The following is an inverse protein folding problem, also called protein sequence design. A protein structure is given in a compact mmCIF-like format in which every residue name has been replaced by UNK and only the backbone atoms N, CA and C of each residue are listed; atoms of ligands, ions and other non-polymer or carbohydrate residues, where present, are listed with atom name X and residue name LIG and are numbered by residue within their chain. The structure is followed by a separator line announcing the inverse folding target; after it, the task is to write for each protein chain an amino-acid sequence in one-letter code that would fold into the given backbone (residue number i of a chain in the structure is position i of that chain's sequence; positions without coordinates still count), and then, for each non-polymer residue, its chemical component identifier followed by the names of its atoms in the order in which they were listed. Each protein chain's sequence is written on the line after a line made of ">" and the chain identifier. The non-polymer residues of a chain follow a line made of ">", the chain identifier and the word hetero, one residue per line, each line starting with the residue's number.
data_IF_934085981872
#
_entry.id   IF_934085981872
#
_cell.length_a   1.000
_cell.length_b   1.000
_cell.length_c   1.000
_cell.angle_alpha   90.00
_cell.angle_beta   90.00
_cell.angle_gamma   90.00
#
_symmetry.space_group_name_H-M   'P 1'
#
loop_
_entity.id
_entity.type
_entity.pdbx_description
1 polymer ?
#
# COMPACT_ATOMS: atom_id res chain seq x y z
N UNK A 1 -31.30 55.44 23.70
CA UNK A 1 -32.29 56.13 24.31
C UNK A 1 -31.22 57.43 25.41
N UNK A 2 -30.95 56.68 26.45
CA UNK A 2 -30.31 57.80 27.55
C UNK A 2 -28.77 58.85 27.45
N UNK A 3 -28.50 57.90 26.15
CA UNK A 3 -27.19 59.33 25.72
C UNK A 3 -28.27 60.27 24.69
N UNK A 4 -29.09 60.18 24.17
CA UNK A 4 -29.87 61.13 23.65
C UNK A 4 -30.27 62.55 24.53
N UNK A 5 -30.76 61.68 25.39
CA UNK A 5 -31.57 62.45 26.78
C UNK A 5 -30.25 63.25 27.70
N UNK A 6 -29.50 62.69 27.77
CA UNK A 6 -27.87 63.15 28.57
C UNK A 6 -27.14 64.50 27.78
N UNK A 7 -27.61 64.73 25.90
CA UNK A 7 -27.06 65.58 25.79
C UNK A 7 -28.04 66.22 25.28
N UNK A 8 -29.35 66.13 25.17
CA UNK A 8 -30.50 67.13 25.50
C UNK A 8 -30.31 67.95 26.79
N UNK A 9 -30.16 67.08 27.52
CA UNK A 9 -30.07 67.76 29.49
C UNK A 9 -29.06 68.70 29.53
N UNK A 10 -27.40 67.94 28.90
CA UNK A 10 -26.37 68.85 28.82
C UNK A 10 -26.11 70.38 27.62
N UNK A 11 -27.23 70.24 26.67
CA UNK A 11 -27.61 71.31 25.71
C UNK A 11 -28.79 71.97 26.82
N UNK A 12 -29.41 71.81 27.03
CA UNK A 12 -30.46 72.53 27.89
C UNK A 12 -29.58 72.95 29.13
N UNK A 13 -28.89 73.09 29.94
CA UNK A 13 -27.96 73.21 30.94
C UNK A 13 -26.96 74.33 30.15
N UNK A 14 -26.13 73.89 29.19
CA UNK A 14 -25.18 75.42 28.55
C UNK A 14 -26.13 76.11 27.70
N UNK A 15 -27.67 75.96 27.40
CA UNK A 15 -28.28 77.45 27.11
C UNK A 15 -28.78 77.80 27.86
N UNK A 16 -29.30 77.71 29.06
CA UNK A 16 -29.14 78.49 30.33
C UNK A 16 -28.05 79.31 31.00
N UNK A 17 -26.85 78.34 30.77
CA UNK A 17 -25.67 79.39 31.19
C UNK A 17 -25.05 80.15 30.49
N UNK A 18 -25.39 79.70 29.29
CA UNK A 18 -25.42 80.76 28.22
C UNK A 18 -25.98 82.11 28.49
N UNK A 19 -27.41 81.86 28.84
CA UNK A 19 -28.30 82.58 28.48
C UNK A 19 -28.23 83.78 30.09
N UNK A 20 -27.19 83.30 31.17
CA UNK A 20 -26.52 84.33 32.06
C UNK A 20 -25.53 84.81 31.75
N UNK A 21 -25.10 84.79 30.72
CA UNK A 21 -23.75 85.38 30.67
C UNK A 21 -23.99 86.93 29.37
N UNK A 22 -25.31 86.89 28.76
CA UNK A 22 -25.43 87.82 28.17
C UNK A 22 -25.98 89.08 28.87
N UNK A 23 -25.92 89.00 30.10
CA UNK A 23 -26.32 90.32 30.96
C UNK A 23 -25.34 91.43 31.03
N UNK A 24 -23.97 90.99 30.74
CA UNK A 24 -22.50 91.48 31.19
C UNK A 24 -21.71 92.25 29.80
N UNK A 25 -21.48 93.23 29.87
CA UNK A 25 -20.85 93.76 28.86
C UNK A 25 -19.25 93.03 28.17
N UNK A 26 -19.66 91.95 27.48
CA UNK A 26 -18.46 91.10 27.18
C UNK A 26 -17.53 92.05 26.17
N UNK A 27 -16.86 91.81 26.07
CA UNK A 27 -15.46 92.45 25.66
C UNK A 27 -15.63 92.13 24.07
N UNK A 28 -14.86 92.83 23.42
CA UNK A 28 -15.13 92.46 21.73
C UNK A 28 -13.82 91.88 20.85
N UNK A 29 -13.76 91.20 20.49
CA UNK A 29 -12.44 90.53 19.43
C UNK A 29 -12.65 91.09 17.98
N UNK A 30 -11.29 91.93 18.53
CA UNK A 30 -10.41 92.73 16.94
C UNK A 30 -9.76 91.84 16.55
N UNK A 31 -9.87 91.45 14.88
CA UNK A 31 -8.78 90.67 14.61
C UNK A 31 -8.36 91.68 13.47
N UNK A 32 -7.10 91.91 13.50
CA UNK A 32 -6.54 93.15 12.36
C UNK A 32 -5.54 92.18 11.35
N UNK A 33 -6.11 92.04 10.21
CA UNK A 33 -5.30 91.59 8.99
C UNK A 33 -4.58 92.47 7.73
N UNK A 34 -3.99 93.11 8.14
CA UNK A 34 -2.99 94.93 7.34
C UNK A 34 -4.13 95.59 7.06
N UNK A 35 -5.13 95.74 5.68
CA UNK A 35 -6.04 96.58 5.79
C UNK A 35 -7.44 96.55 6.41
N UNK A 36 -7.77 95.24 6.57
CA UNK A 36 -8.91 94.59 7.18
C UNK A 36 -9.15 94.41 8.70
N UNK A 37 -10.17 95.10 9.34
CA UNK A 37 -10.71 95.51 10.42
C UNK A 37 -11.67 94.92 10.69
N UNK A 38 -11.83 93.73 11.40
CA UNK A 38 -12.88 93.05 12.05
C UNK A 38 -12.96 92.98 13.35
N UNK A 39 -14.20 93.72 13.74
CA UNK A 39 -14.94 93.92 15.10
C UNK A 39 -15.99 93.12 15.24
N UNK A 40 -15.85 91.86 16.28
CA UNK A 40 -17.04 91.29 16.08
C UNK A 40 -17.00 91.09 17.66
N UNK A 41 -18.28 90.91 18.24
CA UNK A 41 -18.93 90.34 19.66
C UNK A 41 -18.15 89.18 19.57
N UNK A 42 -17.87 88.87 21.08
CA UNK A 42 -17.44 88.21 21.59
C UNK A 42 -17.95 86.55 21.42
N UNK A 43 -19.25 86.41 21.45
CA UNK A 43 -20.21 85.75 21.46
C UNK A 43 -20.23 85.22 19.55
N UNK A 44 -20.54 85.71 19.18
CA UNK A 44 -20.49 85.51 17.46
C UNK A 44 -19.27 85.50 17.20
N UNK A 45 -17.82 85.79 18.14
CA UNK A 45 -16.52 85.43 17.59
C UNK A 45 -16.64 83.30 18.07
N UNK A 46 -17.25 83.30 19.32
CA UNK A 46 -17.14 82.05 19.99
C UNK A 46 -18.03 81.02 18.88
N UNK A 47 -19.19 81.40 18.59
CA UNK A 47 -20.16 80.80 17.51
C UNK A 47 -19.91 80.43 16.65
N UNK A 48 -19.12 81.33 15.93
CA UNK A 48 -18.49 80.93 14.30
C UNK A 48 -17.01 79.99 14.43
N UNK A 49 -16.08 79.80 15.59
CA UNK A 49 -15.15 78.85 16.10
C UNK A 49 -15.92 77.87 16.03
N UNK A 50 -17.10 77.75 17.28
CA UNK A 50 -17.89 76.09 17.27
C UNK A 50 -18.03 75.74 15.98
N UNK A 51 -18.59 76.37 14.88
CA UNK A 51 -19.45 75.80 13.79
C UNK A 51 -18.17 75.43 12.65
N UNK A 52 -16.86 76.39 13.03
CA UNK A 52 -15.45 75.85 11.76
C UNK A 52 -15.19 74.54 12.82
N UNK A 53 -14.91 74.33 13.69
CA UNK A 53 -14.78 73.00 14.43
C UNK A 53 -15.31 72.03 14.12
N UNK A 54 -16.88 72.29 14.32
CA UNK A 54 -17.60 71.18 14.21
C UNK A 54 -17.74 70.63 12.60
N UNK A 55 -17.81 71.42 11.78
CA UNK A 55 -17.86 71.21 10.38
C UNK A 55 -16.36 70.69 10.19
N UNK A 56 -15.55 71.08 10.93
CA UNK A 56 -13.65 70.42 10.64
C UNK A 56 -13.95 68.92 11.20
N UNK A 57 -14.85 68.79 12.05
CA UNK A 57 -15.12 67.13 12.82
C UNK A 57 -15.54 66.30 11.66
N UNK A 58 -16.88 67.02 10.78
CA UNK A 58 -17.76 66.58 10.24
C UNK A 58 -17.21 66.07 8.70
N UNK A 59 -16.09 67.06 7.91
CA UNK A 59 -15.41 66.67 7.07
C UNK A 59 -14.26 65.17 7.38
N UNK A 60 -13.56 65.32 8.68
CA UNK A 60 -13.07 64.36 8.92
C UNK A 60 -13.29 62.72 9.07
N UNK A 61 -14.64 62.87 9.40
CA UNK A 61 -15.21 61.64 10.12
C UNK A 61 -15.95 61.28 8.38
N UNK A 62 -15.89 62.24 7.84
CA UNK A 62 -16.42 61.83 6.20
C UNK A 62 -15.33 61.23 5.51
N UNK A 63 -14.12 61.72 5.37
CA UNK A 63 -13.26 61.52 4.67
C UNK A 63 -13.12 60.11 5.49
N UNK A 64 -12.97 59.98 6.55
CA UNK A 64 -12.06 58.88 7.41
C UNK A 64 -13.25 57.44 7.01
N UNK A 65 -14.77 57.78 6.72
CA UNK A 65 -16.09 56.55 6.25
C UNK A 65 -15.77 56.76 4.53
N UNK A 66 -15.24 57.36 4.00
CA UNK A 66 -14.81 57.11 2.15
C UNK A 66 -13.55 56.36 2.23
N UNK A 67 -12.49 56.20 2.94
CA UNK A 67 -11.36 55.73 3.17
C UNK A 67 -11.50 54.36 3.85
N UNK A 68 -12.58 54.33 4.41
CA UNK A 68 -12.36 53.10 5.47
C UNK A 68 -13.70 51.99 4.48
N UNK A 69 -14.83 52.46 3.90
CA UNK A 69 -15.80 51.95 3.51
C UNK A 69 -15.58 50.87 2.30
N UNK A 70 -13.73 51.19 1.81
CA UNK A 70 -13.11 50.43 0.69
C UNK A 70 -12.89 48.96 1.30
N UNK A 71 -11.96 48.46 2.59
CA UNK A 71 -11.54 47.44 3.18
C UNK A 71 -12.92 46.82 3.97
N UNK A 72 -13.81 47.21 4.06
CA UNK A 72 -15.18 46.33 4.57
C UNK A 72 -16.01 45.70 3.31
N UNK A 73 -15.90 46.30 2.10
CA UNK A 73 -16.30 45.62 1.03
C UNK A 73 -15.60 44.50 0.67
N UNK A 74 -14.54 44.55 0.28
CA UNK A 74 -13.08 44.05 0.15
C UNK A 74 -13.26 43.19 1.00
N UNK A 75 -13.11 43.03 2.24
CA UNK A 75 -13.21 41.51 3.44
C UNK A 75 -14.71 41.25 2.80
N UNK A 76 -15.87 41.41 2.52
CA UNK A 76 -16.64 41.04 1.92
C UNK A 76 -16.82 39.85 0.82
N UNK A 77 -16.82 40.89 -0.03
CA UNK A 77 -16.54 39.89 -1.27
C UNK A 77 -15.04 38.73 -1.32
N UNK A 78 -14.28 39.31 -0.14
CA UNK A 78 -13.18 38.06 -0.32
C UNK A 78 -13.83 36.88 0.53
N UNK A 79 -14.57 36.94 1.27
CA UNK A 79 -15.32 35.61 2.00
C UNK A 79 -16.40 35.07 1.44
N UNK A 80 -17.04 36.23 0.47
CA UNK A 80 -18.04 35.56 -0.95
C UNK A 80 -17.18 34.87 -1.46
N UNK A 81 -16.22 35.68 -2.25
CA UNK A 81 -15.49 34.29 -3.20
C UNK A 81 -15.09 32.67 -2.21
N UNK A 82 -14.23 33.22 -1.32
CA UNK A 82 -14.32 31.90 -0.48
C UNK A 82 -15.04 31.04 -0.23
N UNK A 83 -16.27 31.38 0.50
CA UNK A 83 -17.58 30.85 0.66
C UNK A 83 -17.93 29.85 -0.98
N UNK A 84 -17.54 30.59 -1.81
CA UNK A 84 -18.15 29.66 -3.37
C UNK A 84 -17.31 29.33 -3.72
N UNK A 85 -15.94 29.37 -3.44
CA UNK A 85 -14.98 27.98 -3.89
C UNK A 85 -15.43 26.88 -2.49
N UNK A 86 -15.54 27.32 -1.58
CA UNK A 86 -15.86 26.14 -0.68
C UNK A 86 -17.07 24.93 -1.24
N UNK A 87 -17.97 26.18 -1.75
CA UNK A 87 -19.56 25.45 -2.29
C UNK A 87 -18.87 24.20 -3.78
N UNK A 88 -17.86 24.92 -5.09
CA UNK A 88 -17.54 24.47 -5.46
C UNK A 88 -16.71 23.26 -5.71
N UNK A 89 -15.57 23.24 -4.21
CA UNK A 89 -15.13 22.10 -3.96
C UNK A 89 -15.67 21.06 -3.40
N UNK A 90 -16.88 21.33 -2.77
CA UNK A 90 -17.70 20.66 -2.62
C UNK A 90 -18.45 19.43 -3.51
N UNK A 91 -18.88 20.50 -4.40
CA UNK A 91 -19.60 19.91 -5.59
C UNK A 91 -18.96 19.30 -6.73
N UNK A 92 -17.85 19.65 -6.70
CA UNK A 92 -16.55 18.95 -7.25
C UNK A 92 -16.26 17.56 -6.80
N UNK A 93 -15.77 17.58 -5.69
CA UNK A 93 -16.03 16.36 -5.29
C UNK A 93 -16.97 15.36 -5.24
N UNK A 94 -18.13 15.74 -4.56
CA UNK A 94 -19.53 15.43 -5.54
C UNK A 94 -19.37 14.52 -6.71
N UNK A 95 -19.29 15.48 -7.49
CA UNK A 95 -18.85 15.21 -9.08
C UNK A 95 -17.84 13.63 -9.45
N UNK A 96 -16.63 13.92 -8.47
CA UNK A 96 -15.57 12.96 -8.22
C UNK A 96 -16.32 11.70 -8.48
N UNK A 97 -16.87 11.87 -6.93
CA UNK A 97 -17.63 10.54 -6.30
C UNK A 97 -18.33 9.92 -7.25
N UNK A 98 -19.30 10.93 -7.61
CA UNK A 98 -20.43 10.26 -8.64
C UNK A 98 -19.17 9.62 -10.18
N UNK A 99 -17.90 10.25 -10.17
CA UNK A 99 -17.72 9.74 -11.30
C UNK A 99 -17.84 10.37 -12.87
N UNK A 100 -18.64 11.74 -12.43
CA UNK A 100 -18.19 13.06 -13.39
C UNK A 100 -17.05 13.55 -13.68
N UNK A 101 -15.99 12.47 -14.38
CA UNK A 101 -14.85 13.51 -14.42
C UNK A 101 -14.59 15.02 -14.84
N UNK A 102 -14.98 14.98 -16.02
CA UNK A 102 -15.20 16.21 -16.59
C UNK A 102 -15.57 17.60 -15.80
N UNK A 103 -16.96 17.42 -15.17
CA UNK A 103 -17.63 18.55 -14.59
C UNK A 103 -16.49 18.42 -13.04
N UNK A 104 -15.94 17.22 -12.54
CA UNK A 104 -15.42 17.99 -11.23
C UNK A 104 -13.93 18.22 -11.45
N UNK A 105 -13.16 18.15 -12.70
CA UNK A 105 -12.05 18.54 -13.01
C UNK A 105 -12.00 20.05 -12.91
N UNK A 106 -13.53 20.67 -13.68
CA UNK A 106 -13.55 21.77 -13.98
C UNK A 106 -13.77 22.75 -12.93
N UNK A 107 -15.04 21.95 -11.83
CA UNK A 107 -15.38 22.59 -10.68
C UNK A 107 -14.15 22.63 -9.54
N UNK A 108 -13.12 21.79 -9.40
CA UNK A 108 -12.40 21.78 -9.02
C UNK A 108 -10.91 22.79 -8.86
N UNK A 109 -10.76 22.45 -10.24
CA UNK A 109 -9.25 23.29 -10.52
C UNK A 109 -9.98 24.92 -10.98
N UNK A 110 -11.47 25.51 -10.94
CA UNK A 110 -11.54 27.03 -10.72
C UNK A 110 -11.82 26.67 -9.19
N UNK A 111 -11.93 25.65 -8.25
CA UNK A 111 -11.80 26.30 -6.63
C UNK A 111 -10.63 26.70 -6.39
N UNK A 112 -9.61 25.50 -7.05
CA UNK A 112 -7.98 26.04 -6.11
C UNK A 112 -7.61 27.11 -5.93
N UNK A 113 -7.60 28.03 -6.32
CA UNK A 113 -6.79 29.32 -6.62
C UNK A 113 -7.34 30.04 -5.36
N UNK A 114 -8.88 30.09 -5.37
CA UNK A 114 -9.60 30.97 -4.11
C UNK A 114 -10.00 29.81 -3.11
N UNK A 115 -9.76 28.40 -2.37
CA UNK A 115 -10.58 28.00 -1.79
C UNK A 115 -8.91 28.06 -0.56
N UNK A 116 -9.54 27.49 0.99
CA UNK A 116 -8.36 27.53 1.89
C UNK A 116 -7.18 26.06 1.52
N UNK A 117 -8.30 25.45 0.87
CA UNK A 117 -7.22 24.06 0.84
C UNK A 117 -6.80 23.40 -0.90
N UNK A 118 -5.97 24.43 -1.76
CA UNK A 118 -5.58 24.55 -2.73
C UNK A 118 -5.22 22.79 -2.96
N UNK A 119 -4.30 22.34 -2.20
CA UNK A 119 -3.64 21.17 -2.17
C UNK A 119 -4.81 19.73 -3.15
N UNK A 120 -6.02 19.65 -2.22
CA UNK A 120 -6.79 18.64 -2.56
C UNK A 120 -7.35 18.91 -3.32
N UNK A 121 -7.81 20.06 -3.89
CA UNK A 121 -8.55 20.51 -5.43
C UNK A 121 -7.51 20.33 -6.55
N UNK A 122 -6.21 20.69 -6.29
CA UNK A 122 -5.32 19.86 -7.11
C UNK A 122 -5.00 18.74 -7.12
N UNK A 123 -5.18 17.72 -6.44
CA UNK A 123 -4.96 16.65 -6.47
C UNK A 123 -6.24 15.55 -6.81
N UNK A 124 -7.25 16.10 -6.36
CA UNK A 124 -8.19 15.55 -6.87
C UNK A 124 -8.23 15.93 -8.52
N UNK A 125 -7.90 17.09 -8.92
CA UNK A 125 -8.45 17.33 -10.46
C UNK A 125 -7.15 16.34 -11.17
N UNK A 126 -5.92 16.02 -10.39
CA UNK A 126 -5.32 15.11 -11.41
C UNK A 126 -6.24 13.94 -11.17
N UNK A 127 -6.48 13.54 -9.98
CA UNK A 127 -7.41 12.07 -10.12
C UNK A 127 -8.42 12.18 -11.81
N UNK A 128 -9.17 13.41 -11.58
CA UNK A 128 -10.01 13.45 -12.45
C UNK A 128 -9.86 13.58 -13.89
N UNK A 129 -8.00 14.00 -14.48
CA UNK A 129 -7.58 13.87 -15.18
C UNK A 129 -7.67 12.46 -16.07
N UNK A 130 -6.75 11.95 -14.77
CA UNK A 130 -6.17 10.61 -14.94
C UNK A 130 -7.61 9.30 -15.17
N UNK A 131 -8.92 9.96 -14.54
CA UNK A 131 -9.78 8.63 -15.53
C UNK A 131 -10.47 9.14 -16.89
N UNK A 132 -10.16 10.43 -17.12
CA UNK A 132 -10.17 10.80 -18.95
C UNK A 132 -9.30 10.68 -19.17
N UNK A 133 -7.97 9.88 -19.13
CA UNK A 133 -6.97 9.75 -19.75
C UNK A 133 -5.94 10.96 -20.38
N UNK A 134 -5.99 12.04 -19.64
CA UNK A 134 -5.82 13.32 -19.60
C UNK A 134 -4.19 13.55 -18.91
N UNK A 135 -3.33 12.78 -19.53
CA UNK A 135 -2.00 12.61 -18.95
C UNK A 135 -1.22 14.12 -18.62
N UNK A 136 -1.27 14.76 -19.69
CA UNK A 136 -1.03 16.28 -19.62
C UNK A 136 -1.20 17.01 -17.91
N UNK A 137 -2.26 16.59 -18.01
CA UNK A 137 -3.34 17.58 -17.13
C UNK A 137 -3.13 17.05 -15.51
N UNK A 138 -3.07 15.70 -15.85
CA UNK A 138 -2.60 14.93 -14.48
C UNK A 138 -0.82 15.77 -14.00
N UNK A 139 -0.04 15.33 -14.59
CA UNK A 139 1.76 16.01 -14.29
C UNK A 139 1.23 17.69 -14.05
N UNK A 140 0.35 18.38 -14.93
CA UNK A 140 0.52 20.22 -14.80
C UNK A 140 -0.42 19.93 -13.50
N UNK A 141 -1.62 19.17 -13.04
CA UNK A 141 -2.50 19.89 -11.53
C UNK A 141 -1.42 19.17 -10.34
N UNK A 142 -0.40 18.11 -10.27
CA UNK A 142 0.36 17.64 -9.80
C UNK A 142 1.56 18.83 -9.51
N UNK A 143 2.23 19.30 -10.44
CA UNK A 143 2.93 20.44 -10.27
C UNK A 143 1.96 22.02 -9.55
N UNK A 144 1.00 22.24 -9.82
CA UNK A 144 0.34 23.19 -9.05
C UNK A 144 -0.16 22.78 -7.50
N UNK A 145 -0.39 21.68 -7.33
CA UNK A 145 -0.73 20.96 -6.18
C UNK A 145 0.81 21.18 -5.39
N UNK A 146 2.13 21.30 -5.73
CA UNK A 146 3.53 21.69 -5.36
C UNK A 146 3.96 22.79 -4.88
N UNK A 147 3.36 23.76 -6.04
CA UNK A 147 3.67 25.19 -5.81
C UNK A 147 2.93 25.72 -4.98
N UNK A 148 1.59 25.28 -5.14
CA UNK A 148 0.15 25.74 -4.23
C UNK A 148 0.63 25.73 -2.70
N UNK A 149 0.83 25.09 -2.39
CA UNK A 149 1.60 23.93 -0.49
C UNK A 149 3.06 23.49 -0.49
N UNK A 150 4.02 24.27 -0.03
CA UNK A 150 5.04 23.83 0.13
C UNK A 150 4.81 22.51 1.65
N UNK A 151 5.79 22.05 1.44
CA UNK A 151 5.71 20.70 2.15
C UNK A 151 4.79 19.35 1.51
N UNK A 152 4.03 19.78 0.68
CA UNK A 152 3.27 18.85 0.23
C UNK A 152 3.76 17.59 -0.14
N UNK A 153 5.36 17.82 -0.84
CA UNK A 153 5.87 16.85 -1.48
C UNK A 153 5.57 15.13 -1.41
N UNK A 154 5.03 14.92 -0.51
CA UNK A 154 4.95 13.42 0.11
C UNK A 154 3.57 13.36 -0.18
N UNK A 155 2.38 13.86 -0.15
CA UNK A 155 1.61 13.64 -0.49
C UNK A 155 1.59 13.50 -1.88
N UNK A 156 1.80 14.57 -2.63
CA UNK A 156 1.59 15.01 -3.86
C UNK A 156 1.91 13.68 -4.62
N UNK A 157 3.82 13.01 -3.91
CA UNK A 157 4.60 11.97 -4.73
C UNK A 157 3.66 10.75 -4.33
N UNK A 158 2.50 10.45 -3.23
CA UNK A 158 1.83 9.25 -3.05
C UNK A 158 0.95 9.64 -4.22
N UNK A 159 0.29 10.47 -4.17
CA UNK A 159 -1.13 10.85 -5.25
C UNK A 159 -0.27 10.00 -6.99
N UNK A 160 1.16 10.71 -7.16
CA UNK A 160 1.83 10.80 -8.35
C UNK A 160 1.68 9.19 -8.41
N UNK A 161 2.09 8.01 -7.02
CA UNK A 161 2.84 6.72 -7.29
C UNK A 161 1.13 6.22 -7.79
N UNK A 162 0.56 6.48 -7.01
CA UNK A 162 -1.29 5.58 -7.02
C UNK A 162 -1.83 6.03 -8.47
N UNK A 163 -1.63 6.63 -9.24
CA UNK A 163 -2.06 7.04 -10.77
C UNK A 163 -1.04 6.28 -11.62
N UNK A 164 0.31 6.25 -11.27
CA UNK A 164 1.35 5.62 -11.98
C UNK A 164 0.71 3.47 -12.01
N UNK A 165 0.63 3.49 -10.42
CA UNK A 165 0.12 2.00 -10.56
C UNK A 165 -1.07 1.72 -10.98
N UNK A 166 -2.39 2.68 -11.08
CA UNK A 166 -3.66 2.61 -11.78
C UNK A 166 -3.26 2.43 -13.19
N UNK A 167 -2.65 3.21 -13.85
CA UNK A 167 -2.31 3.56 -15.02
C UNK A 167 -1.39 1.91 -15.44
N UNK A 168 -0.98 1.38 -14.81
CA UNK A 168 0.06 0.48 -15.15
C UNK A 168 1.38 0.68 -15.28
N UNK A 169 1.92 1.78 -15.09
CA UNK A 169 3.01 2.36 -15.63
C UNK A 169 4.12 1.99 -13.94
N UNK A 170 4.77 0.91 -14.11
CA UNK A 170 4.85 0.10 -12.75
C UNK A 170 6.39 0.21 -12.56
N UNK A 171 7.16 0.80 -13.51
CA UNK A 171 8.28 1.53 -13.55
C UNK A 171 8.47 2.81 -13.23
N UNK A 172 7.57 3.59 -13.29
CA UNK A 172 7.41 5.01 -13.22
C UNK A 172 7.09 5.04 -11.56
N UNK A 173 6.51 4.47 -11.21
CA UNK A 173 5.91 4.23 -10.07
C UNK A 173 6.44 3.52 -9.24
N UNK A 174 7.56 3.02 -9.47
CA UNK A 174 8.61 2.29 -8.75
C UNK A 174 9.86 3.59 -8.20
N UNK A 175 10.15 4.35 -9.50
CA UNK A 175 11.05 5.52 -9.54
C UNK A 175 10.40 6.33 -8.67
N UNK A 176 9.09 6.78 -8.38
CA UNK A 176 8.60 7.94 -7.75
C UNK A 176 8.69 7.81 -6.19
N UNK A 177 7.87 6.03 -6.25
CA UNK A 177 8.05 5.52 -4.70
C UNK A 177 9.45 5.08 -4.22
N UNK A 178 10.53 4.93 -4.99
CA UNK A 178 12.40 4.58 -4.63
C UNK A 178 12.17 6.21 -3.84
N UNK A 179 12.03 7.31 -4.38
CA UNK A 179 12.29 8.94 -3.98
C UNK A 179 11.99 8.96 -2.74
N UNK A 180 10.39 9.01 -2.81
CA UNK A 180 9.84 8.79 -1.57
C UNK A 180 10.15 8.31 -0.33
N UNK A 181 10.51 6.54 -0.79
CA UNK A 181 11.05 6.34 0.10
C UNK A 181 12.17 6.72 0.52
N UNK A 182 13.48 7.30 -0.02
CA UNK A 182 14.88 7.92 0.81
C UNK A 182 13.80 9.50 1.81
N UNK A 183 12.75 10.11 1.21
CA UNK A 183 12.49 10.70 2.29
C UNK A 183 11.35 10.37 3.24
N UNK A 184 11.27 9.76 3.36
CA UNK A 184 10.46 8.82 4.49
C UNK A 184 10.39 7.41 4.70
N UNK A 185 11.61 7.27 4.93
CA UNK A 185 12.20 5.57 5.00
C UNK A 185 11.38 4.89 6.16
N UNK A 186 10.49 5.14 6.24
CA UNK A 186 9.46 4.83 7.30
C UNK A 186 7.84 4.80 7.24
N UNK A 187 7.55 5.21 6.24
CA UNK A 187 6.30 5.75 5.79
C UNK A 187 5.37 4.47 5.22
N UNK A 188 4.43 4.25 6.40
CA UNK A 188 3.59 2.56 5.99
C UNK A 188 3.19 2.64 4.42
N UNK A 189 2.18 3.74 3.86
CA UNK A 189 1.82 3.73 2.95
C UNK A 189 2.30 3.66 1.39
N UNK A 190 3.28 3.90 2.06
CA UNK A 190 4.75 4.16 1.00
C UNK A 190 5.48 2.61 0.68
N UNK A 191 5.09 1.75 2.00
CA UNK A 191 5.96 0.55 1.74
C UNK A 191 4.91 -0.80 1.07
N UNK A 192 3.17 0.01 1.31
CA UNK A 192 2.45 -1.08 1.15
C UNK A 192 2.27 -0.78 -0.60
N UNK A 193 2.63 0.55 -1.14
CA UNK A 193 2.68 0.86 -2.83
C UNK A 193 4.21 -0.08 -3.13
N UNK A 194 5.19 0.09 -2.90
CA UNK A 194 6.28 -0.46 -2.90
C UNK A 194 6.07 -1.69 -3.01
N UNK A 195 5.48 -2.59 -1.68
CA UNK A 195 5.49 -4.19 -1.86
C UNK A 195 4.67 -4.61 -3.43
N UNK A 196 3.59 -3.79 -3.72
CA UNK A 196 2.69 -4.01 -4.85
C UNK A 196 3.35 -4.08 -6.23
N UNK A 197 4.18 -2.93 -5.84
CA UNK A 197 4.98 -2.61 -7.17
C UNK A 197 5.84 -3.72 -7.63
N UNK A 198 6.49 -3.95 -6.60
CA UNK A 198 7.87 -4.90 -6.58
C UNK A 198 6.92 -6.20 -6.87
N UNK A 199 6.03 -6.83 -6.93
CA UNK A 199 4.96 -8.05 -6.75
C UNK A 199 4.83 -7.97 -8.21
N UNK A 200 4.44 -6.69 -8.66
CA UNK A 200 3.85 -6.63 -10.09
C UNK A 200 4.61 -7.00 -11.23
N UNK A 201 5.80 -5.61 -10.70
CA UNK A 201 7.17 -6.45 -11.55
C UNK A 201 7.72 -7.75 -11.30
N UNK A 202 7.52 -8.69 -10.79
CA UNK A 202 7.87 -9.67 -10.03
C UNK A 202 9.62 -9.51 -9.50
N UNK A 203 10.16 -8.42 -9.46
CA UNK A 203 10.82 -7.80 -8.70
C UNK A 203 11.16 -8.69 -7.02
N UNK A 204 10.93 -10.20 -7.16
CA UNK A 204 11.45 -10.90 -6.00
C UNK A 204 12.33 -10.30 -4.67
N UNK A 205 13.52 -9.90 -5.60
CA UNK A 205 14.52 -9.48 -4.61
C UNK A 205 14.68 -8.41 -3.94
N UNK A 206 13.80 -7.19 -4.51
CA UNK A 206 13.59 -6.13 -3.40
C UNK A 206 12.39 -6.32 -2.75
N UNK A 207 11.60 -6.97 -2.63
CA UNK A 207 10.56 -7.30 -2.02
C UNK A 207 10.92 -8.65 -1.14
N UNK A 208 12.19 -9.34 -1.06
CA UNK A 208 12.53 -10.00 0.29
C UNK A 208 13.44 -9.15 1.11
N UNK A 209 13.89 -7.92 0.83
CA UNK A 209 14.16 -7.15 1.48
C UNK A 209 13.90 -6.23 1.94
N UNK A 210 12.35 -6.05 1.63
CA UNK A 210 11.22 -4.83 2.16
C UNK A 210 9.93 -5.91 3.35
N UNK A 211 10.24 -7.12 2.83
CA UNK A 211 9.14 -8.08 3.72
C UNK A 211 10.00 -8.18 5.37
N UNK A 212 10.91 -7.66 5.76
CA UNK A 212 11.28 -8.02 7.31
C UNK A 212 10.59 -6.56 8.29
N UNK A 213 10.52 -5.57 6.97
CA UNK A 213 10.91 -3.89 7.44
C UNK A 213 9.01 -4.42 7.53
N UNK A 214 8.37 -4.59 6.74
CA UNK A 214 6.72 -5.01 6.85
C UNK A 214 6.22 -5.81 7.84
N UNK A 215 6.81 -6.93 7.80
CA UNK A 215 6.55 -7.50 9.24
C UNK A 215 7.08 -6.76 10.81
N UNK A 216 8.28 -6.52 11.09
CA UNK A 216 8.33 -5.05 12.15
C UNK A 216 7.32 -4.39 12.37
N UNK A 217 6.68 -3.80 11.37
CA UNK A 217 5.93 -2.89 11.42
C UNK A 217 3.95 -3.27 11.80
N UNK A 218 3.97 -4.45 11.08
CA UNK A 218 2.81 -5.17 11.25
C UNK A 218 1.50 -4.29 10.40
N UNK A 219 2.44 -4.05 9.15
CA UNK A 219 1.40 -3.38 7.89
C UNK A 219 0.43 -4.33 7.52
N UNK A 220 0.78 -5.96 6.96
CA UNK A 220 -0.37 -6.51 6.72
C UNK A 220 -0.45 -7.45 8.36
N UNK A 221 -1.57 -8.45 7.50
CA UNK A 221 -1.95 -9.49 8.44
C UNK A 221 -0.94 -10.52 8.28
N UNK A 222 -0.61 -11.35 9.47
CA UNK A 222 0.93 -12.32 10.14
C UNK A 222 0.15 -13.35 8.92
N UNK A 223 -0.49 -13.72 8.70
CA UNK A 223 -1.05 -15.06 7.26
C UNK A 223 -0.22 -14.51 5.91
N UNK A 224 -1.09 -12.93 5.43
CA UNK A 224 -0.83 -12.07 4.38
C UNK A 224 0.61 -12.47 4.22
N UNK A 225 1.66 -11.85 5.08
CA UNK A 225 2.93 -11.79 5.00
C UNK A 225 3.51 -13.52 5.21
N UNK A 226 3.11 -14.10 5.82
CA UNK A 226 3.64 -15.52 5.17
C UNK A 226 3.60 -15.88 4.05
N UNK A 227 2.45 -15.83 3.48
CA UNK A 227 1.99 -16.36 2.43
C UNK A 227 2.81 -15.08 0.98
N UNK A 228 3.10 -13.94 1.67
CA UNK A 228 3.65 -13.21 0.31
C UNK A 228 5.46 -13.64 0.66
N UNK A 229 6.15 -13.94 2.01
CA UNK A 229 7.49 -14.36 2.03
C UNK A 229 7.38 -15.26 1.48
N UNK A 230 6.47 -16.83 1.08
CA UNK A 230 6.71 -17.74 0.38
C UNK A 230 6.65 -17.80 -1.16
N UNK A 231 5.89 -16.72 -0.93
CA UNK A 231 5.74 -16.69 -2.70
C UNK A 231 6.99 -15.96 -3.03
N UNK A 232 7.93 -15.15 -2.32
CA UNK A 232 8.64 -14.31 -2.63
C UNK A 232 9.92 -15.60 -2.78
N UNK A 233 9.94 -15.82 -2.07
CA UNK A 233 11.15 -16.97 -1.83
C UNK A 233 11.07 -18.29 -2.95
N UNK A 234 10.10 -18.72 -2.92
CA UNK A 234 9.80 -19.77 -4.35
C UNK A 234 10.03 -19.14 -5.46
N UNK A 235 9.87 -17.86 -5.69
CA UNK A 235 10.19 -17.52 -7.01
C UNK A 235 11.80 -16.87 -6.82
N UNK A 236 12.52 -16.26 -6.25
CA UNK A 236 13.56 -16.53 -5.87
C UNK A 236 14.68 -17.82 -6.71
N UNK A 237 13.95 -18.69 -5.62
CA UNK A 237 14.35 -20.60 -6.05
C UNK A 237 14.10 -21.14 -7.02
N UNK A 238 13.06 -20.49 -7.83
CA UNK A 238 12.67 -21.03 -9.35
C UNK A 238 13.66 -20.34 -10.27
N UNK A 239 13.55 -18.62 -9.95
CA UNK A 239 14.85 -17.93 -11.04
C UNK A 239 16.39 -18.50 -11.10
N UNK A 240 16.54 -18.59 -9.64
CA UNK A 240 17.76 -19.02 -9.59
C UNK A 240 18.20 -20.72 -10.32
N UNK A 241 17.44 -21.35 -10.04
CA UNK A 241 17.13 -22.53 -10.85
C UNK A 241 16.70 -23.07 -12.37
N UNK A 242 16.30 -21.62 -12.60
CA UNK A 242 16.03 -21.64 -13.77
C UNK A 242 17.34 -21.42 -14.97
N UNK A 243 18.14 -19.88 -14.16
CA UNK A 243 19.00 -19.73 -15.09
C UNK A 243 20.46 -20.65 -14.50
N UNK A 244 20.23 -21.34 -13.69
CA UNK A 244 21.04 -22.70 -13.42
C UNK A 244 20.72 -23.85 -14.58
N UNK A 245 19.08 -24.35 -15.21
CA UNK A 245 19.04 -24.88 -15.68
C UNK A 245 19.38 -24.69 -17.55
N UNK A 246 19.79 -22.76 -17.58
CA UNK A 246 20.24 -22.70 -18.67
C UNK A 246 21.52 -22.85 -19.11
N UNK A 247 22.15 -22.78 -18.10
CA UNK A 247 24.15 -23.08 -18.17
C UNK A 247 23.89 -24.45 -19.02
N UNK A 248 25.62 -24.77 -19.48
CA UNK A 248 25.61 -26.28 -20.03
C UNK A 248 25.89 -27.44 -18.92
N UNK A 249 25.55 -28.18 -19.38
CA UNK A 249 24.94 -29.70 -18.17
C UNK A 249 26.13 -30.04 -17.75
N UNK A 250 27.45 -29.40 -18.36
CA UNK A 250 29.29 -30.01 -17.64
C UNK A 250 29.33 -28.65 -16.84
N UNK A 251 29.09 -27.49 -16.68
CA UNK A 251 29.60 -26.30 -15.79
C UNK A 251 27.76 -25.46 -15.13
N UNK A 252 27.47 -26.42 -14.85
CA UNK A 252 26.13 -26.09 -13.70
C UNK A 252 26.77 -25.66 -12.34
N UNK A 253 26.87 -24.20 -11.95
CA UNK A 253 26.94 -23.87 -10.88
C UNK A 253 26.16 -24.17 -9.67
N UNK A 254 26.08 -24.46 -9.12
CA UNK A 254 24.87 -24.82 -7.95
C UNK A 254 25.23 -23.59 -6.81
N UNK A 255 26.22 -23.02 -6.95
CA UNK A 255 26.76 -22.01 -5.70
C UNK A 255 25.77 -20.37 -5.49
N UNK A 256 24.78 -20.02 -6.66
CA UNK A 256 23.67 -19.59 -6.07
C UNK A 256 22.54 -19.64 -5.80
N UNK A 257 21.97 -21.24 -5.96
CA UNK A 257 20.84 -21.67 -5.53
C UNK A 257 21.40 -21.50 -4.03
N UNK A 258 22.59 -22.02 -3.82
CA UNK A 258 23.15 -22.28 -2.30
C UNK A 258 22.85 -21.30 -1.25
N UNK A 259 23.78 -19.72 -2.14
CA UNK A 259 23.25 -18.78 -1.54
C UNK A 259 22.24 -18.36 -1.04
N UNK A 260 20.79 -17.91 -1.58
CA UNK A 260 19.54 -17.91 -1.14
C UNK A 260 19.13 -18.86 -0.32
N UNK A 261 19.48 -20.12 -0.57
CA UNK A 261 19.57 -21.06 0.63
C UNK A 261 20.02 -20.46 2.43
N UNK A 262 21.14 -19.84 2.52
CA UNK A 262 21.72 -19.41 3.31
C UNK A 262 21.32 -18.10 3.71
N UNK A 263 20.64 -17.22 2.62
CA UNK A 263 19.98 -15.78 3.10
C UNK A 263 18.61 -16.29 3.38
N UNK A 264 17.94 -17.67 3.19
CA UNK A 264 16.44 -17.79 3.78
C UNK A 264 16.17 -17.74 5.41
N UNK A 265 15.51 -16.49 5.72
CA UNK A 265 15.34 -16.35 6.78
C UNK A 265 14.56 -17.59 7.91
N UNK A 266 15.23 -17.35 9.08
CA UNK A 266 14.52 -18.95 10.09
C UNK A 266 13.27 -19.57 10.05
N UNK A 267 12.15 -18.65 9.70
CA UNK A 267 11.02 -19.35 9.46
C UNK A 267 10.66 -19.39 8.87
N UNK A 268 11.33 -18.84 7.32
CA UNK A 268 11.06 -20.28 5.75
C UNK A 268 12.12 -21.41 6.19
N UNK A 269 13.02 -21.34 6.81
CA UNK A 269 13.92 -23.05 6.89
C UNK A 269 13.40 -23.91 7.80
N UNK A 270 12.13 -23.26 8.23
CA UNK A 270 10.90 -24.17 9.26
C UNK A 270 9.76 -24.51 8.35
N UNK A 271 9.76 -24.03 7.24
CA UNK A 271 8.57 -24.03 6.30
C UNK A 271 8.74 -25.23 5.29
N UNK A 272 8.01 -26.17 5.74
CA UNK A 272 7.53 -27.72 4.86
C UNK A 272 7.62 -27.36 3.39
N UNK A 273 6.98 -26.25 2.77
CA UNK A 273 6.68 -25.92 1.28
C UNK A 273 8.05 -25.35 1.12
N UNK A 274 8.59 -24.71 1.45
CA UNK A 274 9.72 -24.20 1.27
C UNK A 274 10.88 -24.73 1.00
N UNK A 275 10.86 -25.63 1.86
CA UNK A 275 12.15 -26.93 2.10
C UNK A 275 11.79 -27.61 1.09
N UNK A 276 10.83 -28.25 0.34
CA UNK A 276 10.28 -29.32 -0.33
C UNK A 276 10.61 -28.62 -1.18
N UNK A 277 10.42 -27.26 -1.94
CA UNK A 277 10.44 -26.39 -3.28
C UNK A 277 12.40 -26.34 -3.24
N UNK A 278 12.94 -25.98 -2.39
CA UNK A 278 14.42 -26.12 -2.51
C UNK A 278 14.79 -27.64 -2.59
N UNK A 279 14.41 -28.61 -2.14
CA UNK A 279 14.98 -29.87 -2.04
C UNK A 279 14.81 -30.68 -3.48
N UNK A 280 13.43 -30.20 -4.50
CA UNK A 280 13.29 -30.44 -5.86
C UNK A 280 13.55 -29.94 -6.62
N UNK A 281 14.19 -28.65 -6.36
CA UNK A 281 15.52 -27.43 -7.33
C UNK A 281 16.68 -28.63 -7.27
N UNK A 282 16.99 -28.27 -6.38
CA UNK A 282 18.12 -29.33 -5.97
C UNK A 282 18.74 -31.40 -6.74
N UNK A 283 17.33 -31.79 -6.74
CA UNK A 283 17.14 -33.05 -7.04
C UNK A 283 17.08 -32.58 -8.88
N UNK A 284 16.15 -31.96 -9.32
CA UNK A 284 16.36 -31.27 -10.70
C UNK A 284 17.52 -31.45 -11.09
N UNK A 285 18.14 -30.50 -10.62
CA UNK A 285 19.61 -29.69 -11.00
C UNK A 285 21.04 -31.06 -11.30
N UNK A 286 20.61 -32.11 -10.51
CA UNK A 286 21.37 -32.88 -10.81
C UNK A 286 22.14 -33.58 -8.97
N UNK A 287 22.48 -32.76 -8.13
CA UNK A 287 22.36 -32.48 -6.66
C UNK A 287 21.30 -33.61 -5.84
N UNK A 288 21.15 -34.23 -5.71
CA UNK A 288 19.85 -35.38 -5.01
C UNK A 288 20.96 -35.64 -3.65
N UNK A 289 22.39 -35.58 -3.68
CA UNK A 289 23.44 -35.44 -2.64
C UNK A 289 23.33 -34.38 -1.54
N UNK A 290 23.23 -33.26 -1.61
CA UNK A 290 22.36 -32.45 -0.87
C UNK A 290 21.10 -32.09 -0.69
N UNK A 291 20.38 -32.42 -1.27
CA UNK A 291 18.96 -32.62 -1.20
C UNK A 291 18.51 -33.84 -0.10
N UNK A 292 19.31 -35.00 0.09
CA UNK A 292 18.76 -36.14 0.52
C UNK A 292 19.69 -35.46 2.03
N UNK A 293 20.91 -34.70 2.12
CA UNK A 293 21.01 -34.46 3.61
C UNK A 293 20.87 -33.62 3.54
N UNK A 294 19.85 -32.36 3.43
CA UNK A 294 19.17 -31.53 4.09
C UNK A 294 17.59 -32.16 4.66
N UNK A 295 17.24 -33.30 3.67
CA UNK A 295 15.76 -33.55 4.22
C UNK A 295 16.29 -34.38 5.53
N UNK A 296 16.68 -35.32 5.60
CA UNK A 296 17.42 -35.95 6.89
C UNK A 296 17.96 -34.80 7.87
N UNK A 297 18.41 -34.08 7.65
CA UNK A 297 19.03 -33.11 8.63
C UNK A 297 17.51 -32.41 9.64
N UNK A 298 16.27 -32.31 8.37
CA UNK A 298 15.30 -31.38 8.94
C UNK A 298 14.37 -32.28 9.28
N UNK A 299 14.09 -33.47 8.76
CA UNK A 299 13.23 -34.82 9.25
C UNK A 299 13.71 -35.21 10.93
N UNK A 300 14.62 -34.72 11.56
CA UNK A 300 15.49 -35.17 12.65
C UNK A 300 14.82 -34.15 13.50
N UNK A 301 13.87 -33.06 13.04
CA UNK A 301 13.50 -31.95 13.94
C UNK A 301 12.50 -31.89 13.79
N UNK A 302 11.49 -31.82 12.75
CA UNK A 302 10.41 -31.49 12.15
C UNK A 302 10.21 -32.70 11.63
N UNK A 303 9.46 -33.69 11.58
CA UNK A 303 8.96 -34.44 10.79
C UNK A 303 7.43 -33.74 9.85
N UNK A 304 7.66 -34.43 8.74
CA UNK A 304 6.52 -34.04 7.48
C UNK A 304 6.61 -35.15 6.70
N UNK A 305 4.97 -35.77 6.53
CA UNK A 305 4.75 -36.67 5.51
C UNK A 305 5.31 -36.34 3.83
N UNK A 306 5.21 -34.59 3.35
CA UNK A 306 5.76 -34.34 2.51
C UNK A 306 6.94 -34.30 2.23
N UNK A 307 7.92 -34.26 3.28
CA UNK A 307 9.34 -34.27 3.17
C UNK A 307 10.01 -35.57 3.07
N UNK A 308 9.54 -36.40 3.83
CA UNK A 308 9.57 -38.13 3.41
C UNK A 308 9.47 -38.59 2.38
N UNK A 309 8.25 -38.10 1.55
CA UNK A 309 7.72 -38.69 0.33
C UNK A 309 8.99 -38.05 -0.76
N UNK A 310 9.17 -36.97 -0.57
CA UNK A 310 10.65 -36.36 -1.36
C UNK A 310 11.80 -36.87 -0.96
N UNK A 311 11.88 -37.23 -0.04
CA UNK A 311 13.36 -38.45 0.47
C UNK A 311 13.48 -39.65 -0.19
N UNK A 312 12.29 -40.27 -0.43
CA UNK A 312 12.44 -41.68 -1.20
C UNK A 312 12.53 -41.55 -2.55
N UNK A 313 12.32 -40.01 -2.76
CA UNK A 313 12.50 -39.94 -4.76
C UNK A 313 14.07 -39.20 -4.59
N UNK A 314 14.28 -38.95 -4.03
CA UNK A 314 16.08 -38.48 -3.82
C UNK A 314 17.12 -39.35 -3.79
N UNK A 315 18.13 -39.47 -4.93
CA UNK A 315 19.19 -40.23 -4.84
C UNK A 315 20.88 -39.52 -4.17
N UNK A 316 20.58 -40.20 -2.90
CA UNK A 316 22.10 -40.06 -2.09
C UNK A 316 23.05 -40.71 -2.24
N UNK A 317 23.42 -40.58 -2.38
CA UNK A 317 25.78 -40.85 -2.32
C UNK A 317 25.84 -42.41 -2.07
N UNK A 318 25.05 -42.43 -1.01
CA UNK A 318 25.20 -43.88 0.04
C UNK A 318 23.50 -44.35 -0.19
N UNK A 319 23.10 -45.05 -1.33
CA UNK A 319 21.76 -45.61 -1.06
C UNK A 319 21.48 -46.56 0.01
N UNK A 320 22.33 -47.42 0.36
CA UNK A 320 22.58 -48.44 1.89
C UNK A 320 22.48 -47.44 3.08
N UNK A 321 22.85 -46.23 3.46
CA UNK A 321 22.72 -45.75 4.48
C UNK A 321 21.45 -44.67 4.56
N UNK A 322 20.74 -44.35 3.53
CA UNK A 322 19.99 -43.37 3.08
C UNK A 322 18.56 -44.99 3.64
N UNK A 323 18.92 -45.69 3.18
CA UNK A 323 17.70 -46.95 3.19
C UNK A 323 17.29 -47.42 4.91
N UNK A 324 18.39 -47.80 5.83
CA UNK A 324 19.16 -47.42 7.36
C UNK A 324 18.45 -46.65 7.79
N UNK A 325 18.95 -45.52 7.69
CA UNK A 325 17.92 -44.18 8.26
C UNK A 325 16.42 -44.08 8.07
N UNK A 326 16.05 -44.36 6.92
CA UNK A 326 14.54 -44.56 6.37
C UNK A 326 14.07 -45.38 7.58
N UNK A 327 14.56 -46.34 7.96
CA UNK A 327 14.30 -47.84 8.67
C UNK A 327 14.04 -47.70 10.17
N UNK A 328 15.25 -46.41 10.62
CA UNK A 328 15.23 -46.28 11.85
C UNK A 328 14.11 -45.34 12.31
N UNK A 329 13.14 -44.46 11.38
CA UNK A 329 12.20 -43.82 11.43
C UNK A 329 10.99 -44.64 11.51
N UNK A 330 11.05 -45.71 10.89
CA UNK A 330 9.46 -46.78 10.95
C UNK A 330 9.68 -47.55 12.38
N UNK A 331 10.47 -47.34 13.10
CA UNK A 331 10.65 -47.52 14.60
C UNK A 331 10.06 -46.94 15.14
N UNK A 332 9.92 -45.52 14.86
CA UNK A 332 9.37 -44.46 15.57
C UNK A 332 7.51 -44.20 15.11
N UNK A 333 7.28 -44.79 13.86
CA UNK A 333 6.67 -44.30 13.21
C UNK A 333 6.17 -45.77 12.46
N UNK A 334 5.11 -46.81 12.91
CA UNK A 334 5.25 -47.88 11.77
C UNK A 334 4.24 -47.74 11.07
N UNK A 335 3.01 -46.90 11.26
CA UNK A 335 1.87 -46.89 10.40
C UNK A 335 1.88 -45.52 9.89
N UNK A 336 2.79 -44.91 9.22
CA UNK A 336 3.02 -43.84 8.60
C UNK A 336 3.37 -44.43 6.90
N UNK A 337 2.21 -44.31 5.96
CA UNK A 337 1.63 -44.42 4.66
C UNK A 337 2.72 -44.14 3.82
N UNK A 338 3.64 -43.04 3.92
CA UNK A 338 4.27 -42.16 2.90
C UNK A 338 5.60 -42.66 3.09
N UNK A 339 6.02 -42.67 5.07
CA UNK A 339 7.29 -43.59 4.90
C UNK A 339 7.44 -44.79 4.50
N UNK A 340 6.33 -45.68 4.29
CA UNK A 340 6.14 -46.68 3.85
C UNK A 340 6.44 -46.73 2.09
N UNK A 341 6.17 -45.83 1.73
CA UNK A 341 6.37 -45.38 0.08
C UNK A 341 7.78 -45.36 0.28
N UNK A 342 8.11 -44.81 1.04
CA UNK A 342 9.84 -43.84 0.57
C UNK A 342 10.08 -44.99 0.58
N UNK A 343 10.27 -46.11 1.66
CA UNK A 343 11.23 -47.50 2.38
C UNK A 343 11.00 -48.29 1.12
N UNK A 344 9.84 -47.99 0.55
CA UNK A 344 10.05 -49.10 -0.97
C UNK A 344 10.64 -48.95 -2.10
N UNK A 345 10.58 -47.22 -2.14
CA UNK A 345 11.77 -47.18 -3.12
C UNK A 345 12.65 -47.02 -3.01
N UNK A 346 13.25 -46.57 -1.29
CA UNK A 346 14.51 -46.89 -1.18
C UNK A 346 15.18 -48.45 -0.73
N UNK A 347 14.20 -49.49 -0.97
CA UNK A 347 14.61 -50.23 -0.96
C UNK A 347 14.61 -50.96 -2.51
N UNK A 348 13.67 -50.66 -3.56
CA UNK A 348 14.15 -51.07 -4.75
C UNK A 348 15.40 -50.83 -5.47
N UNK A 349 16.05 -49.39 -4.62
CA UNK A 349 17.35 -48.47 -5.25
C UNK A 349 18.08 -49.55 -4.58
N UNK A 350 17.86 -50.56 -3.78
CA UNK A 350 19.48 -51.20 -2.83
C UNK A 350 18.64 -52.71 -3.70
N UNK A 351 18.25 -52.62 -4.46
CA UNK A 351 18.04 -53.71 -5.02
C UNK A 351 17.34 -55.05 -4.24
N UNK A 352 16.39 -54.42 -3.17
CA UNK A 352 15.42 -55.64 -2.03
C UNK A 352 14.32 -55.63 -2.62
N UNK A 353 14.22 -56.19 -3.64
CA UNK A 353 12.98 -56.27 -4.07
C UNK A 353 11.76 -56.86 -3.11
N UNK A 354 11.95 -57.96 -2.31
CA UNK A 354 11.26 -58.71 -1.58
C UNK A 354 10.66 -57.45 -0.73
N UNK A 355 11.32 -57.27 0.14
CA UNK A 355 11.37 -55.62 1.01
C UNK A 355 10.31 -54.72 0.47
N UNK A 356 10.66 -54.29 -0.82
CA UNK A 356 9.95 -53.47 -1.59
C UNK A 356 8.56 -53.83 -1.63
N UNK A 357 8.47 -54.81 -1.75
CA UNK A 357 7.25 -55.27 -2.04
C UNK A 357 6.07 -55.25 -0.89
N UNK A 358 6.56 -55.42 0.33
CA UNK A 358 5.69 -55.48 1.40
C UNK A 358 5.66 -54.30 2.25
N UNK A 359 6.92 -52.59 1.95
CA UNK A 359 6.28 -51.70 2.07
C UNK A 359 5.13 -51.23 1.52
N UNK A 360 5.23 -51.58 0.34
CA UNK A 360 4.25 -51.02 -0.71
C UNK A 360 2.65 -51.24 -0.33
N UNK A 361 2.72 -53.01 -0.01
CA UNK A 361 1.57 -53.56 0.07
C UNK A 361 1.19 -52.97 1.22
N UNK A 362 2.17 -53.19 2.35
CA UNK A 362 1.64 -52.21 3.44
C UNK A 362 1.39 -50.54 3.43
N UNK A 363 2.00 -49.88 2.95
CA UNK A 363 1.32 -49.02 2.49
C UNK A 363 0.53 -48.48 1.61
N UNK A 364 -0.39 -49.46 0.82
CA UNK A 364 -1.64 -49.21 0.31
C UNK A 364 -2.89 -49.67 1.35
N UNK A 365 -2.63 -50.81 2.03
CA UNK A 365 -3.38 -51.39 3.11
C UNK A 365 -3.50 -50.16 4.06
N UNK A 366 -2.86 -49.03 4.18
CA UNK A 366 -2.88 -47.99 5.51
C UNK A 366 -3.62 -46.66 4.49
N UNK A 367 -3.00 -46.49 3.65
CA UNK A 367 -3.41 -45.33 2.50
C UNK A 367 -3.56 -45.90 1.14
N UNK A 368 -4.40 -45.83 0.26
CA UNK A 368 -4.66 -46.15 -0.63
C UNK A 368 -4.20 -44.47 -1.97
N UNK A 369 -3.16 -45.11 -2.30
CA UNK A 369 -2.58 -44.01 -3.15
C UNK A 369 -2.36 -44.44 -4.72
N UNK A 370 -2.43 -43.72 -5.82
CA UNK A 370 -2.35 -44.13 -6.89
C UNK A 370 -0.86 -44.30 -7.31
N UNK A 371 0.30 -43.55 -6.82
CA UNK A 371 1.67 -43.10 -6.60
C UNK A 371 2.07 -44.76 -5.93
N UNK A 372 1.59 -45.19 -5.03
CA UNK A 372 1.75 -46.51 -4.46
C UNK A 372 1.55 -47.27 -4.95
N UNK A 373 0.35 -47.18 -5.63
CA UNK A 373 -0.42 -48.47 -6.66
C UNK A 373 0.79 -48.75 -7.77
N UNK A 374 0.98 -47.24 -8.10
CA UNK A 374 1.79 -47.30 -9.79
C UNK A 374 3.36 -47.68 -9.37
N UNK A 375 3.69 -48.09 -8.39
CA UNK A 375 5.13 -48.34 -8.03
C UNK A 375 4.95 -49.80 -7.57
N UNK A 376 3.81 -50.67 -6.83
CA UNK A 376 3.65 -51.76 -6.85
C UNK A 376 3.69 -52.17 -8.08
N UNK A 377 3.03 -51.78 -8.71
CA UNK A 377 2.23 -52.67 -10.22
C UNK A 377 3.84 -52.44 -11.36
N UNK A 378 4.30 -51.15 -11.01
CA UNK A 378 5.65 -51.27 -11.86
C UNK A 378 6.58 -52.35 -11.12
N UNK A 379 7.31 -52.38 -9.93
CA UNK A 379 7.88 -53.77 -9.39
C UNK A 379 7.15 -55.16 -9.55
N UNK A 380 5.94 -55.36 -9.49
CA UNK A 380 5.47 -56.76 -10.08
C UNK A 380 5.52 -57.23 -11.45
N UNK A 381 5.36 -56.14 -12.38
CA UNK A 381 5.96 -56.19 -13.86
C UNK A 381 6.99 -56.73 -13.99
N UNK A 382 8.06 -56.44 -13.45
CA UNK A 382 9.41 -56.96 -13.56
C UNK A 382 9.87 -58.00 -13.17
N UNK A 383 8.94 -58.33 -11.97
CA UNK A 383 9.10 -59.68 -10.84
C UNK A 383 8.62 -60.69 -11.87
N UNK A 384 7.89 -60.55 -12.90
CA UNK A 384 7.14 -61.71 -13.56
C UNK A 384 5.63 -62.20 -13.48
N UNK A 385 5.19 -60.85 -12.44
CA UNK A 385 3.79 -61.61 -11.97
C UNK A 385 2.91 -60.11 -13.06
N UNK A 386 2.96 -60.45 -14.04
CA UNK A 386 2.60 -59.22 -14.85
C UNK A 386 0.96 -59.35 -15.34
N UNK A 387 0.37 -60.80 -15.27
CA UNK A 387 -1.31 -60.92 -14.47
C UNK A 387 -1.70 -60.09 -13.45
N UNK A 388 -0.90 -60.26 -12.24
CA UNK A 388 -1.19 -60.19 -11.14
C UNK A 388 -0.99 -58.21 -11.01
N UNK A 389 -0.16 -58.02 -11.50
CA UNK A 389 0.34 -56.12 -11.95
C UNK A 389 -1.19 -55.80 -12.78
N UNK A 390 -1.31 -56.46 -13.88
CA UNK A 390 -2.62 -55.77 -14.53
C UNK A 390 -3.42 -55.68 -14.19
N UNK A 391 -4.10 -56.89 -13.28
CA UNK A 391 -5.43 -56.77 -12.88
C UNK A 391 -5.41 -56.06 -11.33
N UNK A 392 -4.34 -56.23 -10.73
CA UNK A 392 -4.59 -54.93 -9.46
C UNK A 392 -4.82 -53.54 -9.97
N UNK A 393 -3.81 -52.86 -11.15
CA UNK A 393 -4.40 -52.07 -11.98
C UNK A 393 -5.72 -51.42 -12.20
N UNK A 394 -6.22 -52.40 -13.10
CA UNK A 394 -7.41 -52.16 -13.58
C UNK A 394 -8.38 -52.77 -12.24
N UNK A 395 -8.38 -52.94 -11.05
CA UNK A 395 -9.04 -53.67 -10.57
C UNK A 395 -9.77 -51.89 -9.45
N UNK A 396 -7.88 -51.50 -9.17
CA UNK A 396 -8.25 -50.09 -8.61
C UNK A 396 -8.92 -48.92 -9.32
N UNK A 397 -8.75 -48.91 -10.45
CA UNK A 397 -9.17 -48.06 -11.70
C UNK A 397 -10.38 -47.66 -11.94
N UNK A 398 -10.89 -49.19 -11.47
CA UNK A 398 -12.59 -49.02 -11.85
C UNK A 398 -13.16 -49.02 -10.57
N UNK A 399 -12.52 -48.71 -9.60
CA UNK A 399 -13.14 -48.41 -8.30
C UNK A 399 -12.92 -47.05 -7.81
N UNK A 400 -11.89 -46.58 -8.07
CA UNK A 400 -11.52 -44.81 -8.23
C UNK A 400 -12.45 -44.12 -9.19
N UNK A 401 -13.17 -45.19 -10.08
CA UNK A 401 -13.57 -44.04 -11.43
C UNK A 401 -15.16 -43.68 -10.91
N UNK A 402 -15.58 -44.21 -9.98
CA UNK A 402 -17.12 -44.09 -9.66
C UNK A 402 -17.77 -44.83 -11.05
N UNK A 403 -17.70 -46.08 -11.89
CA UNK A 403 -18.31 -46.01 -12.84
C UNK A 403 -19.76 -46.87 -12.57
N UNK A 404 -20.49 -46.39 -13.57
CA UNK A 404 -21.74 -47.05 -13.52
C UNK A 404 -21.70 -48.70 -13.21
N UNK A 405 -23.05 -49.13 -12.81
CA UNK A 405 -22.83 -50.46 -13.04
C UNK A 405 -23.71 -51.05 -14.21
N UNK A 406 -22.75 -51.21 -15.10
CA UNK A 406 -23.16 -51.68 -16.64
C UNK A 406 -23.07 -53.55 -16.65
N UNK A 407 -24.07 -54.17 -17.33
CA UNK A 407 -24.29 -55.55 -17.79
C UNK A 407 -22.92 -55.70 -18.31
N UNK A 408 -22.05 -56.59 -17.89
CA UNK A 408 -20.67 -57.02 -18.54
C UNK A 408 -20.99 -58.35 -19.54
N UNK A 409 -20.49 -58.38 -20.39
CA UNK A 409 -20.86 -59.47 -21.22
C UNK A 409 -20.54 -61.00 -20.14
N UNK A 410 -21.37 -61.99 -20.36
CA UNK A 410 -21.08 -63.45 -19.82
C UNK A 410 -20.00 -64.11 -20.60
N UNK A 411 -18.86 -64.51 -19.72
CA UNK A 411 -17.60 -65.20 -20.19
C UNK A 411 -17.97 -66.93 -20.43
#
# INVERSE_FOLDING_TARGET
>A
MMRVVLILLAALLIGGLLSLGFQYDTGYIRISLGPYLVETNFWVGLLLLLLITLVLQFILVFARRLKGGTGAITGWLNQSAERRARRRTTQGLLALAEGNWPRARKLLSSAAERADTPLINYLASAQASFETGDHDAVDEYLRQALESTPGSELAVGITQAQLQLAGNRLEQALATLIRLRKQSPHHPFVMKLLKSVYQRLEDWRELSELLPELRKRSLLPAEELDSLERETWHNLLQQAADDIRRQPAGSRDLTPLVRLWDELPGSMRRDEVTIADYARQLSSLGDDDQAETLLRKVMRNHWSDRLVSLYGRVKGAKPDEQLLVAERWLQDRPNNAELLLALGRLSLRNELWGKAREYFETSLRLRRSPETLAELSRLNAHMGDQDTSQRTLVQNLLKESGLPDLPMPKA
#
